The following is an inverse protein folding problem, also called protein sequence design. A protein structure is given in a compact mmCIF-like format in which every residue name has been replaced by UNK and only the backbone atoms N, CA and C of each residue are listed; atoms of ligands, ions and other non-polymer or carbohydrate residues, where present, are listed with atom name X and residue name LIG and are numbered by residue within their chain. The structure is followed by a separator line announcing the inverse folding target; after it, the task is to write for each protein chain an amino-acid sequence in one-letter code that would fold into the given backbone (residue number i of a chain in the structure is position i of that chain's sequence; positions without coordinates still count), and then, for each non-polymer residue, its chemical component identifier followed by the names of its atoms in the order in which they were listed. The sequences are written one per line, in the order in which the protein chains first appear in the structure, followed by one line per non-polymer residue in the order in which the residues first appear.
data_IF_220216394268
#
_entry.id   IF_220216394268
#
_cell.length_a   1.000
_cell.length_b   1.000
_cell.length_c   1.000
_cell.angle_alpha   90.00
_cell.angle_beta   90.00
_cell.angle_gamma   90.00
#
_symmetry.space_group_name_H-M   'P 1'
#
loop_
_entity.id
_entity.type
_entity.pdbx_description
1 polymer ?
#
# COMPACT_ATOMS: atom_id res chain seq x y z
N UNK A 1 21.70 -52.66 29.46
CA UNK A 1 22.57 -51.51 28.87
C UNK A 1 22.08 -50.87 27.80
N UNK A 2 22.13 -49.53 28.68
CA UNK A 2 20.75 -48.30 28.16
C UNK A 2 21.81 -47.12 27.02
N UNK A 3 21.30 -47.11 25.94
CA UNK A 3 21.98 -46.10 25.36
C UNK A 3 21.23 -44.83 25.37
N UNK A 4 22.25 -43.58 25.46
CA UNK A 4 21.84 -42.59 25.76
C UNK A 4 21.83 -42.02 24.39
N UNK A 5 20.84 -41.28 23.91
CA UNK A 5 20.64 -41.08 22.28
C UNK A 5 21.25 -39.17 22.75
N UNK A 6 22.11 -38.60 22.50
CA UNK A 6 22.55 -37.24 22.29
C UNK A 6 20.99 -36.56 21.74
N UNK A 7 20.45 -35.86 22.13
CA UNK A 7 19.40 -34.55 21.53
C UNK A 7 20.24 -33.78 21.40
N UNK A 8 20.95 -33.51 20.10
CA UNK A 8 21.35 -32.07 19.97
C UNK A 8 20.36 -31.03 20.79
N UNK A 9 20.52 -30.26 21.13
CA UNK A 9 19.70 -29.07 21.48
C UNK A 9 20.03 -28.03 20.49
N UNK A 10 18.96 -27.66 20.25
CA UNK A 10 18.64 -26.55 18.82
C UNK A 10 19.73 -25.69 19.46
N UNK A 11 20.25 -24.94 18.19
CA UNK A 11 21.56 -23.53 18.69
C UNK A 11 20.88 -22.72 18.80
N UNK A 12 21.20 -22.31 20.03
CA UNK A 12 20.81 -20.36 20.43
C UNK A 12 20.83 -19.39 19.17
N UNK A 13 21.59 -19.61 18.52
CA UNK A 13 21.59 -19.09 17.52
C UNK A 13 20.23 -18.82 16.52
N UNK A 14 19.62 -19.71 16.49
CA UNK A 14 18.32 -20.12 15.46
C UNK A 14 16.93 -19.39 16.19
N UNK A 15 17.17 -19.54 18.08
CA UNK A 15 16.54 -19.17 18.69
C UNK A 15 16.32 -17.17 19.18
N UNK A 16 17.64 -16.98 18.71
CA UNK A 16 17.82 -15.90 18.20
C UNK A 16 17.39 -15.12 17.08
N UNK A 17 17.64 -15.96 15.95
CA UNK A 17 17.38 -14.96 14.54
C UNK A 17 15.95 -15.27 14.47
N UNK A 18 14.84 -16.27 15.21
CA UNK A 18 13.34 -15.91 15.45
C UNK A 18 13.27 -15.11 16.44
N UNK A 19 13.70 -14.32 16.64
CA UNK A 19 13.63 -13.28 17.98
C UNK A 19 13.68 -11.75 17.20
N UNK A 20 14.59 -11.98 16.45
CA UNK A 20 15.31 -10.91 16.03
C UNK A 20 14.17 -10.34 14.84
N UNK A 21 14.13 -11.37 13.46
CA UNK A 21 12.71 -11.65 12.59
C UNK A 21 11.24 -11.13 13.26
N UNK A 22 11.09 -11.26 14.63
CA UNK A 22 10.42 -10.81 15.53
C UNK A 22 10.36 -8.84 15.17
N UNK A 23 11.53 -7.84 15.42
CA UNK A 23 11.55 -6.96 15.74
C UNK A 23 11.36 -6.18 14.49
N UNK A 24 11.82 -6.48 13.05
CA UNK A 24 11.76 -5.34 11.87
C UNK A 24 10.16 -5.89 11.24
N UNK A 25 9.16 -5.99 12.08
CA UNK A 25 8.06 -5.81 11.58
C UNK A 25 7.65 -4.83 11.38
N UNK A 26 7.62 -3.85 10.54
CA UNK A 26 7.08 -2.28 10.44
C UNK A 26 6.05 -2.63 10.74
N UNK A 27 5.99 -1.49 12.15
CA UNK A 27 4.61 -1.64 12.46
C UNK A 27 3.52 -0.97 11.46
N UNK A 28 3.11 -1.70 10.54
CA UNK A 28 2.31 -1.67 9.47
C UNK A 28 0.55 -1.26 9.88
N UNK A 29 0.02 -0.01 10.51
CA UNK A 29 -0.76 0.00 11.18
C UNK A 29 -1.74 0.30 9.69
N UNK A 30 -2.51 -1.28 9.42
CA UNK A 30 -3.63 -1.32 8.50
C UNK A 30 -4.44 -0.03 8.63
N UNK A 31 -4.69 0.57 9.52
CA UNK A 31 -6.09 2.01 9.64
C UNK A 31 -5.19 2.79 9.12
N UNK A 32 -3.58 3.28 9.36
CA UNK A 32 -2.97 4.40 8.74
C UNK A 32 -2.86 3.88 7.32
N UNK A 33 -2.77 2.53 6.59
CA UNK A 33 -2.56 2.16 5.17
C UNK A 33 -3.85 2.76 4.28
N UNK A 34 -5.16 2.18 4.95
CA UNK A 34 -5.94 3.03 4.81
C UNK A 34 -6.60 4.53 4.44
N UNK A 35 -6.05 4.83 6.01
CA UNK A 35 -6.71 6.22 5.78
C UNK A 35 -5.48 6.98 4.29
N UNK A 36 -4.17 6.70 4.57
CA UNK A 36 -3.46 6.86 2.94
C UNK A 36 -4.12 6.72 1.73
N UNK A 37 -4.70 5.32 1.61
CA UNK A 37 -5.02 4.70 0.48
C UNK A 37 -6.36 5.75 0.00
N UNK A 38 -7.31 6.14 0.91
CA UNK A 38 -8.15 6.98 1.13
C UNK A 38 -7.50 8.35 0.60
N UNK A 39 -6.92 8.78 1.06
CA UNK A 39 -6.26 10.36 1.20
C UNK A 39 -5.89 10.27 -0.70
N UNK A 40 -5.08 8.86 -0.98
CA UNK A 40 -4.64 9.39 -2.63
C UNK A 40 -6.06 8.57 -3.60
N UNK A 41 -6.52 8.08 -3.36
CA UNK A 41 -8.18 8.09 -4.04
C UNK A 41 -8.61 9.95 -4.53
N UNK A 42 -8.92 10.17 -3.23
CA UNK A 42 -9.30 11.74 -3.19
C UNK A 42 -8.13 12.82 -4.08
N UNK A 43 -6.90 12.68 -3.97
CA UNK A 43 -6.03 12.97 -4.47
C UNK A 43 -6.05 12.89 -6.35
N UNK A 44 -6.30 11.27 -6.23
CA UNK A 44 -6.65 11.23 -8.12
C UNK A 44 -7.94 11.87 -8.41
N UNK A 45 -9.09 11.68 -7.62
CA UNK A 45 -10.38 12.25 -8.13
C UNK A 45 -10.02 14.29 -8.18
N UNK A 46 -9.58 15.02 -7.55
CA UNK A 46 -8.80 16.19 -7.49
C UNK A 46 -8.20 16.58 -8.60
N UNK A 47 -6.89 15.57 -8.83
CA UNK A 47 -6.10 16.22 -10.32
C UNK A 47 -6.88 15.69 -11.66
N UNK A 48 -7.85 14.78 -11.40
CA UNK A 48 -8.37 14.36 -13.09
C UNK A 48 -9.08 15.46 -12.95
N UNK A 49 -10.09 16.21 -11.89
CA UNK A 49 -10.84 17.14 -12.33
C UNK A 49 -9.95 18.03 -12.95
N UNK A 50 -9.25 18.96 -12.19
CA UNK A 50 -8.05 19.88 -12.34
C UNK A 50 -7.75 19.51 -14.55
N UNK A 51 -6.88 18.39 -14.27
CA UNK A 51 -6.74 18.20 -15.97
C UNK A 51 -7.99 18.07 -16.67
N UNK A 52 -8.99 17.19 -16.52
CA UNK A 52 -9.58 17.95 -17.31
C UNK A 52 -10.65 19.87 -17.42
N UNK A 53 -10.29 20.13 -16.38
CA UNK A 53 -10.92 21.56 -16.41
C UNK A 53 -9.79 22.40 -16.88
N UNK A 54 -8.32 22.39 -17.03
CA UNK A 54 -7.44 23.04 -17.48
C UNK A 54 -7.81 23.06 -19.33
N UNK A 55 -7.65 20.96 -19.53
CA UNK A 55 -8.48 20.98 -20.82
C UNK A 55 -9.29 21.29 -21.66
N UNK A 56 -10.82 21.75 -21.07
CA UNK A 56 -11.81 22.63 -21.53
C UNK A 56 -11.35 24.01 -21.66
N UNK A 57 -10.44 24.29 -20.88
CA UNK A 57 -10.60 26.11 -20.43
C UNK A 57 -9.65 26.26 -21.73
N UNK A 58 -8.76 25.59 -22.16
CA UNK A 58 -7.98 25.33 -23.64
C UNK A 58 -8.61 24.97 -24.75
N UNK A 59 -9.42 24.28 -25.04
CA UNK A 59 -10.52 23.77 -25.87
C UNK A 59 -11.13 25.11 -25.85
N UNK A 60 -11.69 26.10 -25.33
CA UNK A 60 -12.91 27.32 -25.03
C UNK A 60 -11.64 28.15 -25.80
N UNK A 61 -10.93 28.43 -25.35
CA UNK A 61 -9.21 29.41 -25.74
C UNK A 61 -9.32 29.19 -27.62
N UNK A 62 -9.58 28.30 -27.75
CA UNK A 62 -8.80 27.68 -29.50
C UNK A 62 -10.14 28.17 -30.20
N UNK A 63 -11.32 28.03 -29.85
CA UNK A 63 -12.82 28.64 -30.46
C UNK A 63 -12.62 29.94 -30.57
N UNK A 64 -11.81 31.20 -30.61
CA UNK A 64 -11.81 32.54 -30.35
C UNK A 64 -9.95 32.87 -31.25
N UNK A 65 -9.25 31.67 -30.91
CA UNK A 65 -8.16 31.81 -31.38
C UNK A 65 -7.90 31.02 -31.78
N UNK A 66 -7.76 31.65 -33.19
CA UNK A 66 -7.01 30.23 -34.72
C UNK A 66 -5.62 31.27 -34.91
N UNK A 67 -4.67 30.58 -34.90
CA UNK A 67 -3.33 31.01 -35.20
C UNK A 67 -2.39 29.56 -34.71
N UNK A 68 -1.37 29.52 -35.95
CA UNK A 68 0.03 28.23 -35.51
C UNK A 68 0.29 28.21 -34.26
N UNK A 69 -0.06 29.40 -33.10
CA UNK A 69 0.43 29.15 -32.09
C UNK A 69 -0.69 28.67 -31.04
N UNK A 70 -1.50 28.94 -31.71
CA UNK A 70 -2.63 27.77 -31.07
C UNK A 70 -2.93 26.74 -31.35
N UNK A 71 -2.71 26.23 -32.27
CA UNK A 71 -2.30 24.80 -33.33
C UNK A 71 -0.93 24.38 -31.92
N UNK A 72 -0.33 24.99 -31.92
CA UNK A 72 1.16 24.52 -30.91
C UNK A 72 0.36 24.62 -29.33
N UNK A 73 -0.20 25.07 -29.32
CA UNK A 73 -0.62 25.16 -27.51
C UNK A 73 -1.54 23.99 -27.60
N UNK A 74 -2.51 23.63 -28.42
CA UNK A 74 -3.31 22.67 -28.26
C UNK A 74 -2.34 21.39 -28.49
N UNK A 75 -1.22 21.14 -28.93
CA UNK A 75 -0.37 20.00 -28.75
C UNK A 75 -0.08 19.65 -27.44
N UNK A 76 0.37 21.22 -26.96
CA UNK A 76 1.12 20.94 -25.41
C UNK A 76 -0.21 20.38 -24.49
N UNK A 77 -1.08 21.11 -24.80
CA UNK A 77 -2.04 20.51 -24.36
C UNK A 77 -2.71 19.23 -23.97
N UNK A 78 -3.08 18.57 -25.34
CA UNK A 78 -2.83 16.92 -25.61
C UNK A 78 -1.60 16.20 -25.45
N UNK A 79 -0.21 17.01 -24.74
CA UNK A 79 0.97 15.94 -23.87
C UNK A 79 0.48 15.96 -22.29
N UNK A 80 -0.03 17.44 -21.95
CA UNK A 80 -0.32 17.47 -20.36
C UNK A 80 -1.35 16.37 -20.08
N UNK A 81 -2.21 16.46 -21.02
CA UNK A 81 -3.49 15.44 -20.65
C UNK A 81 -3.08 13.72 -20.61
N UNK A 82 -2.46 13.42 -21.45
CA UNK A 82 -1.58 12.31 -21.60
C UNK A 82 -1.18 11.94 -20.72
N UNK A 83 0.11 13.00 -20.02
CA UNK A 83 0.91 12.85 -18.80
C UNK A 83 0.07 12.89 -17.70
N UNK A 84 -1.16 13.67 -17.64
CA UNK A 84 -2.08 13.48 -16.47
C UNK A 84 -3.05 12.40 -16.16
N UNK A 85 -3.19 11.71 -17.61
CA UNK A 85 -3.99 10.43 -17.58
C UNK A 85 -3.25 9.48 -16.68
N UNK A 86 -1.58 9.05 -17.03
CA UNK A 86 -0.43 8.46 -16.58
C UNK A 86 -0.35 8.56 -15.11
N UNK A 87 0.07 10.03 -14.76
CA UNK A 87 0.04 10.21 -13.22
C UNK A 87 -1.15 9.58 -12.57
N UNK A 88 -3.08 10.11 -12.97
CA UNK A 88 -3.83 9.59 -12.07
C UNK A 88 -4.00 8.08 -12.46
N UNK A 89 -3.54 7.36 -13.50
CA UNK A 89 -3.31 6.31 -13.02
C UNK A 89 -2.61 5.33 -12.28
N UNK A 90 -1.12 6.36 -11.88
CA UNK A 90 -0.27 5.39 -10.86
C UNK A 90 -1.13 5.95 -9.57
N UNK A 91 -1.38 7.01 -9.34
CA UNK A 91 -1.94 7.16 -7.70
C UNK A 91 -3.13 5.94 -7.67
N UNK A 92 -4.34 6.13 -8.57
CA UNK A 92 -5.16 4.88 -8.46
C UNK A 92 -4.45 3.69 -8.17
N UNK A 93 -3.37 2.82 -8.82
CA UNK A 93 -2.98 1.77 -8.78
C UNK A 93 -2.13 1.53 -7.25
N UNK A 94 -1.78 2.71 -6.78
CA UNK A 94 -1.30 3.00 -5.73
C UNK A 94 -1.92 2.76 -4.32
N UNK A 95 -3.16 3.51 -4.48
CA UNK A 95 -4.17 3.51 -3.92
C UNK A 95 -4.77 2.05 -3.41
N UNK A 96 -4.89 1.62 -4.88
CA UNK A 96 -5.55 -0.27 -4.86
C UNK A 96 -4.92 -0.92 -3.91
N UNK A 97 -3.00 -0.71 -3.89
CA UNK A 97 -2.16 -1.69 -3.76
C UNK A 97 -2.64 -1.64 -2.05
N UNK A 98 -2.47 -0.19 -1.29
CA UNK A 98 -2.36 0.03 -0.07
C UNK A 98 -3.78 -0.65 0.32
N UNK A 99 -4.93 -0.20 0.01
CA UNK A 99 -5.97 -1.33 0.03
C UNK A 99 -5.34 -2.47 0.60
N UNK A 100 -5.12 -3.24 -0.86
CA UNK A 100 -4.98 -4.85 -1.26
C UNK A 100 -4.08 -4.78 0.69
N UNK A 101 -2.82 -4.01 0.95
CA UNK A 101 -1.85 -4.52 2.01
C UNK A 101 -2.57 -4.38 3.39
N UNK A 102 -3.74 -3.13 3.38
CA UNK A 102 -4.16 -3.26 4.65
C UNK A 102 -4.83 -4.16 4.76
N UNK A 103 -5.84 -4.83 3.98
CA UNK A 103 -6.44 -6.05 4.29
C UNK A 103 -5.72 -7.26 4.38
N UNK A 104 -4.72 -7.39 3.90
CA UNK A 104 -3.39 -8.38 4.02
C UNK A 104 -3.24 -8.56 5.23
N UNK A 105 -3.02 -7.50 6.36
CA UNK A 105 -2.42 -7.13 7.70
C UNK A 105 -3.88 -7.37 8.56
N UNK A 106 -4.96 -6.83 8.41
CA UNK A 106 -5.88 -6.99 9.07
C UNK A 106 -6.09 -8.55 9.61
N UNK A 107 -6.18 -9.40 7.54
CA UNK A 107 -6.16 -10.62 8.09
C UNK A 107 -5.19 -11.17 8.64
N UNK A 108 -3.80 -11.34 8.59
CA UNK A 108 -2.69 -11.78 9.46
C UNK A 108 -3.18 -11.76 10.79
N UNK A 109 -3.80 -10.07 11.27
CA UNK A 109 -3.21 -9.81 12.45
C UNK A 109 -4.76 -10.96 13.49
N UNK A 110 -5.45 -10.87 12.48
CA UNK A 110 -6.42 -11.66 13.38
C UNK A 110 -6.24 -12.85 13.26
N UNK A 111 -5.66 -13.80 12.53
CA UNK A 111 -5.15 -15.03 12.30
C UNK A 111 -4.46 -15.18 13.36
N UNK A 112 -3.22 -13.99 13.62
CA UNK A 112 -2.29 -14.54 14.86
C UNK A 112 -2.78 -14.23 15.74
N UNK A 113 -3.92 -13.32 16.16
CA UNK A 113 -4.78 -13.07 17.09
C UNK A 113 -5.89 -14.71 18.00
N UNK A 114 -6.45 -15.03 16.85
CA UNK A 114 -6.73 -16.25 17.18
C UNK A 114 -5.78 -17.17 17.55
N UNK A 115 -5.08 -17.99 17.00
CA UNK A 115 -3.44 -18.81 17.23
C UNK A 115 -3.48 -18.16 18.48
N UNK A 116 -3.21 -17.00 19.06
CA UNK A 116 -2.99 -16.79 20.70
C UNK A 116 -3.59 -17.24 21.16
N UNK A 117 -5.09 -16.54 21.31
CA UNK A 117 -6.34 -16.99 21.98
C UNK A 117 -6.48 -18.56 22.45
N UNK A 118 -6.15 -19.22 21.01
CA UNK A 118 -6.28 -20.47 21.22
C UNK A 118 -5.13 -21.58 21.60
N UNK A 119 -4.01 -20.77 22.33
CA UNK A 119 -3.11 -21.08 22.87
C UNK A 119 -3.54 -21.77 24.63
N UNK A 120 -3.51 -22.70 24.83
CA UNK A 120 -4.44 -23.17 26.28
C UNK A 120 -3.62 -21.98 27.48
N UNK A 121 -3.96 -21.21 28.00
CA UNK A 121 -3.46 -20.71 29.11
C UNK A 121 -3.97 -21.13 30.35
N UNK A 122 -3.70 -22.62 30.69
CA UNK A 122 -4.27 -22.86 31.89
C UNK A 122 -3.74 -24.53 31.82
N UNK A 123 -2.34 -24.77 32.84
CA UNK A 123 -2.30 -25.88 33.16
C UNK A 123 -0.87 -26.73 33.16
N UNK A 124 0.50 -25.94 33.68
CA UNK A 124 1.51 -26.27 34.14
C UNK A 124 1.46 -25.33 35.39
N UNK A 125 1.08 -26.13 36.57
CA UNK A 125 2.25 -25.92 37.60
C UNK A 125 2.65 -27.20 37.89
N UNK A 126 3.38 -28.02 38.07
CA UNK A 126 3.92 -28.85 38.69
C UNK A 126 4.26 -29.25 40.00
N UNK A 127 3.40 -30.26 40.13
CA UNK A 127 3.60 -30.68 41.89
C UNK A 127 5.00 -30.63 43.03
#
# INVERSE_FOLDING_TARGET
MAGKKNMKMPDPAVGAALITLRQDFIKFDPEKIMEVSTGLEQQHKKFTQAAATIKRRAESLMASWKSDSADLYMKKIGELDAQSNEIAGELLSLSQDLAKASGIYKTGESEAKKKAEALPTEGVFLV
#
